data_IF_139988453332
#
_entry.id   IF_139988453332
#
_cell.length_a   1.000
_cell.length_b   1.000
_cell.length_c   1.000
_cell.angle_alpha   90.00
_cell.angle_beta   90.00
_cell.angle_gamma   90.00
#
_symmetry.space_group_name_H-M   'P 1'
#
loop_
_entity.id
_entity.type
_entity.pdbx_description
1 polymer ?
#
# COMPACT_ATOMS: atom_id res chain seq x y z
N UNK A 1 -5.96 30.48 2.11
CA UNK A 1 -6.21 29.01 2.43
C UNK A 1 -5.56 27.97 1.95
N UNK A 2 -4.77 28.15 1.92
CA UNK A 2 -3.50 26.84 1.65
C UNK A 2 -2.74 25.59 2.38
N UNK A 3 -3.04 25.65 3.37
CA UNK A 3 -1.65 25.26 4.43
C UNK A 3 -2.51 23.64 5.44
N UNK A 4 -3.16 23.94 5.00
CA UNK A 4 -3.74 22.27 6.07
C UNK A 4 -2.90 21.06 5.22
N UNK A 5 -3.11 20.86 3.91
CA UNK A 5 -2.38 19.70 3.28
C UNK A 5 -1.17 19.55 4.08
N UNK A 6 -0.32 20.98 4.12
CA UNK A 6 0.88 20.88 4.56
C UNK A 6 0.97 20.42 5.84
N UNK A 7 -0.09 21.04 6.62
CA UNK A 7 0.23 20.79 8.07
C UNK A 7 -0.26 18.89 8.41
N UNK A 8 -0.96 18.54 7.25
CA UNK A 8 -1.50 17.13 7.83
C UNK A 8 -0.06 15.84 7.20
N UNK A 9 0.49 16.64 6.08
CA UNK A 9 1.78 15.80 5.49
C UNK A 9 2.82 16.24 6.91
N UNK A 10 3.10 16.85 7.11
CA UNK A 10 4.30 17.32 8.26
C UNK A 10 3.56 16.30 9.46
N UNK A 11 2.22 16.50 10.08
CA UNK A 11 2.06 15.26 11.04
C UNK A 11 2.32 14.15 10.88
N UNK A 12 2.37 13.36 9.51
CA UNK A 12 1.99 11.68 9.21
C UNK A 12 4.12 12.07 9.08
N UNK A 13 4.87 12.76 8.93
CA UNK A 13 6.29 12.75 9.24
C UNK A 13 6.48 12.51 10.72
N UNK A 14 5.58 13.64 11.62
CA UNK A 14 5.79 13.40 12.82
C UNK A 14 5.37 12.09 13.20
N UNK A 15 4.05 11.27 12.52
CA UNK A 15 4.10 10.53 13.24
C UNK A 15 4.51 8.83 12.80
N UNK A 16 5.61 9.06 11.91
CA UNK A 16 7.04 8.21 11.47
C UNK A 16 7.78 8.08 12.98
N UNK A 17 7.93 9.10 13.42
CA UNK A 17 9.10 8.92 14.51
C UNK A 17 8.81 8.05 15.80
N UNK A 18 7.35 8.05 16.28
CA UNK A 18 7.04 7.26 17.58
C UNK A 18 6.72 5.89 16.78
N UNK A 19 6.04 5.40 15.60
CA UNK A 19 6.36 4.28 15.43
C UNK A 19 7.44 3.95 15.03
N UNK A 20 8.75 4.03 15.28
CA UNK A 20 9.93 4.01 15.13
C UNK A 20 10.63 3.65 16.24
N UNK A 21 10.25 4.60 17.22
CA UNK A 21 10.84 4.31 18.24
C UNK A 21 10.34 2.92 19.18
N UNK A 22 8.51 2.54 19.15
CA UNK A 22 7.77 1.83 19.48
C UNK A 22 7.21 0.27 19.28
N UNK A 23 8.27 -0.60 19.94
CA UNK A 23 8.25 -2.03 19.87
C UNK A 23 7.36 -2.65 18.74
N UNK A 24 7.55 -3.55 17.62
CA UNK A 24 6.78 -4.51 17.43
C UNK A 24 5.66 -5.38 17.92
N UNK A 25 4.44 -5.75 17.37
CA UNK A 25 3.58 -6.18 18.27
C UNK A 25 3.11 -5.73 19.56
N UNK A 26 3.31 -4.34 19.48
CA UNK A 26 2.42 -3.76 21.05
C UNK A 26 1.04 -3.01 20.63
N UNK A 27 0.56 -2.74 22.02
CA UNK A 27 -0.88 -2.20 21.11
C UNK A 27 -0.35 -0.57 21.10
N UNK A 28 0.53 0.32 21.31
CA UNK A 28 0.71 1.50 21.13
C UNK A 28 1.34 1.46 19.74
N UNK A 29 2.18 0.64 19.32
CA UNK A 29 2.49 -0.03 17.70
C UNK A 29 1.30 0.18 16.82
N UNK A 30 0.44 -0.91 17.37
CA UNK A 30 -0.77 -0.89 16.23
C UNK A 30 -1.69 0.23 16.42
N UNK A 31 -1.79 0.87 17.47
CA UNK A 31 -2.67 2.28 17.62
C UNK A 31 -2.02 3.22 16.71
N UNK A 32 -0.70 3.36 16.39
CA UNK A 32 0.12 4.31 15.58
C UNK A 32 -0.75 3.96 13.80
N UNK A 33 0.16 2.51 14.14
CA UNK A 33 -0.24 2.22 12.65
C UNK A 33 -1.84 2.32 11.88
N UNK A 34 -2.83 2.12 12.70
CA UNK A 34 -3.92 2.40 12.51
C UNK A 34 -4.35 4.20 12.36
N UNK A 35 -3.73 4.52 12.54
CA UNK A 35 -3.71 6.08 12.83
C UNK A 35 -3.05 6.56 11.41
N UNK A 36 -1.70 6.01 11.15
CA UNK A 36 -1.01 6.76 9.97
C UNK A 36 -1.76 6.19 9.09
N UNK A 37 -2.19 4.58 8.79
CA UNK A 37 -2.87 4.21 7.77
C UNK A 37 -3.95 4.67 7.43
N UNK A 38 -5.11 5.56 8.37
CA UNK A 38 -6.16 5.99 8.47
C UNK A 38 -6.17 7.51 7.51
N UNK A 39 -5.28 8.36 8.46
CA UNK A 39 -4.99 9.50 8.13
C UNK A 39 -4.28 9.54 6.81
N UNK A 40 -3.25 8.63 6.31
CA UNK A 40 -3.06 9.03 4.77
C UNK A 40 -4.73 8.84 3.89
N UNK A 41 -5.70 7.79 4.00
CA UNK A 41 -6.64 7.77 3.31
C UNK A 41 -7.09 8.32 3.39
N UNK A 42 -7.56 9.86 4.34
CA UNK A 42 -8.52 10.40 4.99
C UNK A 42 -7.59 11.90 4.18
N UNK A 43 -6.38 12.16 4.14
CA UNK A 43 -5.55 13.04 3.57
C UNK A 43 -6.02 13.40 1.73
N UNK A 44 -5.63 11.73 1.41
CA UNK A 44 -6.01 11.90 -0.43
C UNK A 44 -7.10 11.73 -0.79
N UNK A 45 -8.66 11.95 0.56
CA UNK A 45 -9.70 12.01 0.50
C UNK A 45 -9.99 13.51 -0.04
N UNK A 46 -9.47 14.18 1.18
CA UNK A 46 -9.87 15.60 1.24
C UNK A 46 -9.13 16.51 0.36
N UNK A 47 -8.05 15.75 -0.24
CA UNK A 47 -7.14 16.45 -1.32
C UNK A 47 -7.87 16.79 -2.66
N UNK A 48 -8.25 15.43 -2.81
CA UNK A 48 -9.56 15.66 -3.89
C UNK A 48 -10.63 16.07 -4.14
N UNK A 49 -11.45 16.03 -2.63
CA UNK A 49 -13.25 16.73 -2.57
C UNK A 49 -12.59 18.46 -2.60
N UNK A 50 -11.20 18.88 -2.10
CA UNK A 50 -11.03 20.17 -1.85
C UNK A 50 -10.37 21.21 -3.51
N UNK A 51 -9.58 20.29 -4.35
CA UNK A 51 -8.84 20.79 -5.48
C UNK A 51 -7.86 20.97 -5.34
N UNK A 52 -7.80 20.77 -4.13
CA UNK A 52 -5.98 21.40 -3.61
C UNK A 52 -4.70 20.35 -3.38
N UNK A 53 -4.68 20.24 -4.36
CA UNK A 53 -3.32 19.02 -4.74
C UNK A 53 -2.38 20.33 -5.31
N UNK A 54 -1.01 20.34 -4.79
CA UNK A 54 -0.15 20.78 -5.41
C UNK A 54 1.36 19.66 -5.32
N UNK A 55 1.86 20.01 -6.48
CA UNK A 55 3.01 19.22 -6.45
C UNK A 55 3.89 19.06 -5.79
N UNK A 56 4.25 20.10 -4.70
CA UNK A 56 5.33 19.82 -3.42
C UNK A 56 4.65 19.43 -2.52
N UNK A 57 2.94 19.22 -2.34
CA UNK A 57 2.35 17.99 -1.35
C UNK A 57 2.17 16.75 -2.41
N UNK A 58 2.06 16.28 -3.12
CA UNK A 58 1.81 15.42 -3.45
C UNK A 58 3.48 14.64 -3.57
N UNK A 59 4.73 15.08 -3.56
CA UNK A 59 6.13 14.93 -3.37
C UNK A 59 6.37 14.30 -1.79
N UNK A 60 6.19 15.15 -1.03
CA UNK A 60 6.25 14.85 0.36
C UNK A 60 5.02 13.73 0.79
N UNK A 61 3.68 13.42 0.43
CA UNK A 61 2.82 12.43 0.63
C UNK A 61 3.97 10.80 0.09
N UNK A 62 4.18 11.00 -1.20
CA UNK A 62 5.00 9.89 -1.41
C UNK A 62 5.83 9.71 -0.47
N UNK A 63 6.29 10.26 -0.61
CA UNK A 63 8.26 10.12 0.96
C UNK A 63 7.61 9.70 2.27
N UNK A 64 6.63 9.88 2.24
CA UNK A 64 5.96 9.63 3.88
C UNK A 64 5.25 8.27 3.76
N UNK A 65 4.43 7.86 2.51
CA UNK A 65 3.79 6.56 2.34
C UNK A 65 4.82 5.50 2.08
N UNK A 66 6.42 5.66 1.13
CA UNK A 66 7.60 4.98 1.17
C UNK A 66 8.25 4.81 2.16
N UNK A 67 8.49 5.94 3.01
CA UNK A 67 8.74 5.68 4.83
C UNK A 67 8.02 4.83 5.40
N UNK A 68 6.46 5.05 5.88
CA UNK A 68 5.65 3.61 6.48
C UNK A 68 6.13 2.48 5.84
N UNK A 69 5.91 2.54 4.62
CA UNK A 69 6.20 0.90 4.16
C UNK A 69 7.61 0.30 4.51
N UNK A 70 8.57 1.10 4.92
CA UNK A 70 9.68 0.35 5.04
C UNK A 70 9.75 0.21 6.53
N UNK A 71 9.34 1.28 7.54
CA UNK A 71 9.40 1.03 8.91
C UNK A 71 8.96 -0.04 8.99
N UNK A 72 7.07 -0.24 8.63
CA UNK A 72 6.57 -1.34 8.94
C UNK A 72 6.87 -2.77 8.72
N UNK A 73 7.59 -2.68 7.52
CA UNK A 73 7.96 -3.86 6.51
C UNK A 73 9.11 -4.26 7.41
N UNK A 74 10.11 -3.54 7.81
CA UNK A 74 11.17 -3.85 8.53
C UNK A 74 11.12 -4.29 9.94
N UNK A 75 9.94 -3.71 10.63
CA UNK A 75 9.81 -4.36 12.15
C UNK A 75 8.77 -5.07 12.18
N UNK A 76 7.69 -5.56 11.09
CA UNK A 76 6.92 -6.51 10.95
C UNK A 76 7.85 -7.97 10.02
N UNK A 77 8.64 -7.52 9.63
CA UNK A 77 9.88 -8.99 8.84
C UNK A 77 10.00 -9.86 9.05
N UNK A 78 10.56 -9.73 10.74
CA UNK A 78 10.92 -10.66 11.68
C UNK A 78 9.88 -11.80 12.42
N UNK A 79 8.52 -11.46 12.37
CA UNK A 79 7.31 -11.67 12.80
C UNK A 79 6.55 -12.30 11.47
N UNK A 80 7.12 -12.35 9.98
CA UNK A 80 6.18 -12.59 9.47
C UNK A 80 6.58 -14.67 8.62
N UNK A 81 6.51 -15.04 9.66
CA UNK A 81 6.21 -16.89 9.53
C UNK A 81 5.38 -17.16 8.31
N UNK A 82 6.24 -17.00 7.48
CA UNK A 82 5.35 -17.61 6.36
C UNK A 82 5.71 -18.27 6.05
N UNK A 83 5.16 -20.24 5.36
CA UNK A 83 5.65 -21.27 4.63
C UNK A 83 6.20 -20.71 3.51
N UNK A 84 7.42 -21.81 2.95
CA UNK A 84 7.65 -21.68 1.63
C UNK A 84 6.89 -21.64 0.40
N UNK A 85 5.49 -21.99 0.26
CA UNK A 85 4.42 -22.04 -0.50
C UNK A 85 4.07 -20.58 -0.58
N UNK A 86 3.98 -19.65 0.50
CA UNK A 86 3.34 -18.46 0.39
C UNK A 86 4.61 -17.59 -0.35
N UNK A 87 5.66 -17.95 -0.15
CA UNK A 87 6.80 -16.99 -0.29
C UNK A 87 6.77 -17.36 -1.89
N UNK A 88 6.46 -18.30 -2.41
CA UNK A 88 6.55 -19.13 -3.88
C UNK A 88 5.05 -17.90 -4.52
N UNK A 89 4.32 -17.81 -3.62
CA UNK A 89 3.13 -17.12 -4.26
C UNK A 89 3.22 -15.62 -4.13
N UNK A 90 4.00 -15.09 -3.37
CA UNK A 90 4.15 -14.28 -3.04
C UNK A 90 5.61 -13.57 -4.72
N UNK A 91 6.57 -14.26 -4.59
CA UNK A 91 7.32 -14.33 -6.04
C UNK A 91 6.38 -14.29 -7.41
N UNK A 92 5.38 -15.07 -7.63
CA UNK A 92 4.72 -15.18 -8.65
C UNK A 92 3.64 -13.87 -8.71
N UNK A 93 3.38 -13.77 -7.69
CA UNK A 93 2.30 -12.15 -7.57
C UNK A 93 3.39 -11.29 -8.20
N UNK A 94 4.65 -11.07 -7.75
CA UNK A 94 5.75 -10.37 -7.99
C UNK A 94 6.02 -10.33 -9.81
N UNK A 95 6.19 -11.64 -10.16
CA UNK A 95 6.59 -11.92 -11.64
C UNK A 95 5.76 -11.17 -12.19
N UNK A 96 4.10 -11.55 -12.33
CA UNK A 96 3.08 -10.88 -12.59
C UNK A 96 2.99 -8.98 -12.87
N UNK A 97 3.24 -8.42 -11.79
CA UNK A 97 3.25 -7.53 -11.50
C UNK A 97 4.73 -6.84 -12.48
N UNK A 98 5.56 -6.82 -12.40
CA UNK A 98 6.96 -6.93 -13.25
C UNK A 98 6.48 -6.77 -15.27
N UNK A 99 5.86 -7.88 -15.13
CA UNK A 99 5.32 -8.08 -16.60
C UNK A 99 4.33 -6.68 -17.05
N UNK A 100 3.22 -6.61 -16.03
CA UNK A 100 2.64 -5.32 -16.14
C UNK A 100 3.26 -4.40 -15.88
N UNK A 101 4.25 -4.03 -15.69
CA UNK A 101 4.93 -2.73 -15.68
C UNK A 101 5.23 -2.74 -17.09
N UNK A 102 6.14 -3.70 -17.24
CA UNK A 102 6.85 -3.69 -18.65
C UNK A 102 5.92 -3.25 -20.03
N UNK A 103 4.73 -4.08 -19.87
CA UNK A 103 3.57 -4.05 -20.92
C UNK A 103 2.83 -2.56 -20.52
N UNK A 104 2.92 -2.35 -19.68
CA UNK A 104 2.45 -0.81 -19.61
C UNK A 104 3.44 0.38 -20.39
N UNK A 105 4.33 0.13 -20.18
CA UNK A 105 5.70 0.50 -20.79
C UNK A 105 5.84 0.53 -22.24
N UNK A 106 5.92 -0.90 -22.33
CA UNK A 106 5.81 -0.67 -23.98
C UNK A 106 4.78 0.19 -24.73
N UNK A 107 2.88 -0.13 -24.32
CA UNK A 107 1.95 -0.09 -24.70
C UNK A 107 1.64 1.60 -25.07
N UNK A 108 1.96 1.60 -23.64
CA UNK A 108 1.90 3.50 -23.30
C UNK A 108 2.58 4.12 -23.38
N UNK A 109 4.12 3.85 -23.41
CA UNK A 109 5.38 4.69 -23.42
C UNK A 109 4.99 5.85 -21.71
N UNK A 110 4.20 5.03 -21.35
CA UNK A 110 4.19 6.37 -19.51
C UNK A 110 4.26 5.07 -18.42
N UNK A 111 5.41 5.34 -17.68
CA UNK A 111 5.12 4.08 -16.17
C UNK A 111 4.33 4.44 -15.41
N UNK A 112 2.86 4.17 -16.03
CA UNK A 112 1.69 4.46 -14.77
C UNK A 112 1.23 3.29 -13.83
N UNK A 113 1.78 3.42 -12.43
CA UNK A 113 1.16 2.31 -12.02
C UNK A 113 -0.85 2.30 -11.89
N UNK A 114 -1.24 1.53 -12.40
CA UNK A 114 -2.43 1.55 -12.50
C UNK A 114 -3.58 1.23 -11.24
N UNK A 115 -3.69 2.66 -10.43
CA UNK A 115 -4.17 2.18 -9.34
C UNK A 115 -5.78 1.36 -9.51
N UNK A 116 -6.12 0.50 -10.12
CA UNK A 116 -7.54 -0.39 -10.19
C UNK A 116 -7.88 -0.08 -8.93
N UNK A 117 -9.41 -0.28 -9.28
CA UNK A 117 -10.28 -0.42 -7.39
C UNK A 117 -9.82 -1.57 -7.27
N UNK A 118 -9.02 -2.71 -8.19
CA UNK A 118 -8.74 -4.07 -7.52
C UNK A 118 -7.44 -4.22 -6.58
N UNK A 119 -6.94 -2.79 -7.65
CA UNK A 119 -5.43 -3.04 -6.21
C UNK A 119 -5.74 -2.46 -5.15
N UNK A 120 -6.64 -1.29 -5.16
CA UNK A 120 -6.70 -0.50 -3.73
C UNK A 120 -7.59 -1.25 -2.67
N UNK A 121 -8.45 -2.47 -3.33
CA UNK A 121 -8.83 -3.57 -2.41
C UNK A 121 -7.84 -4.38 -1.70
N UNK A 122 -7.00 -4.90 -2.93
CA UNK A 122 -5.78 -5.41 -2.25
C UNK A 122 -5.00 -4.92 -1.27
N UNK A 123 -4.63 -3.54 -1.18
CA UNK A 123 -3.83 -3.00 -0.33
C UNK A 123 -4.72 -2.78 1.22
N UNK A 124 -5.96 -2.77 1.05
CA UNK A 124 -6.87 -2.77 2.26
C UNK A 124 -7.06 -3.38 2.91
N UNK A 125 -7.19 -5.04 1.99
CA UNK A 125 -6.91 -6.39 2.42
C UNK A 125 -5.55 -6.27 2.94
N UNK A 126 -4.28 -6.10 2.50
CA UNK A 126 -2.79 -6.80 3.67
C UNK A 126 -2.76 -5.69 4.92
N UNK A 127 -3.32 -4.22 4.26
CA UNK A 127 -3.32 -3.42 5.61
C UNK A 127 -3.95 -4.39 6.71
N UNK A 128 -5.33 -4.62 7.00
CA UNK A 128 -5.60 -5.42 7.78
C UNK A 128 -5.27 -6.37 8.17
N UNK A 129 -4.79 -7.73 7.10
CA UNK A 129 -4.14 -8.86 7.29
C UNK A 129 -2.78 -8.69 7.76
N UNK A 130 -2.36 -7.42 7.92
CA UNK A 130 -0.92 -7.40 8.95
C UNK A 130 -1.23 -7.39 10.30
N UNK A 131 -2.25 -6.98 10.78
CA UNK A 131 -3.12 -6.97 12.03
C UNK A 131 -2.89 -8.34 12.69
N UNK A 132 -3.15 -9.21 11.64
CA UNK A 132 -3.19 -10.85 12.40
C UNK A 132 -2.00 -11.46 12.73
N UNK A 133 -0.98 -10.75 12.04
CA UNK A 133 0.69 -11.32 12.40
C UNK A 133 0.39 -11.72 13.78
N UNK A 134 1.03 -13.16 14.26
CA UNK A 134 1.22 -13.51 15.60
C UNK A 134 -0.08 -14.01 15.74
N UNK A 135 -1.63 -14.65 15.40
CA UNK A 135 -1.95 -14.87 15.61
C UNK A 135 -2.26 -16.57 15.02
N UNK A 136 -3.33 -17.22 15.74
CA UNK A 136 -3.34 -18.39 14.70
C UNK A 136 -3.57 -18.76 13.34
N UNK A 137 -4.66 -17.64 13.53
CA UNK A 137 -5.18 -17.76 11.76
C UNK A 137 -4.39 -16.67 10.71
N UNK A 138 -3.50 -16.18 11.06
CA UNK A 138 -2.54 -15.46 10.30
C UNK A 138 -2.20 -16.08 9.53
N UNK A 139 -2.30 -17.55 8.88
CA UNK A 139 -1.45 -18.14 7.47
C UNK A 139 -2.43 -18.33 6.44
N UNK A 140 -3.63 -19.04 7.47
CA UNK A 140 -5.18 -18.94 6.70
C UNK A 140 -5.30 -17.18 5.75
N UNK A 141 -5.37 -16.18 6.76
CA UNK A 141 -5.73 -14.91 5.41
C UNK A 141 -4.36 -14.31 5.11
N UNK A 142 -3.25 -14.84 5.19
CA UNK A 142 -2.22 -14.79 3.99
C UNK A 142 -2.74 -14.98 2.78
N UNK A 143 -3.41 -16.72 2.96
CA UNK A 143 -3.84 -17.12 1.27
C UNK A 143 -4.34 -15.99 1.00
N UNK A 144 -5.39 -15.77 1.66
CA UNK A 144 -6.73 -15.42 1.27
C UNK A 144 -6.44 -14.54 0.26
N UNK A 145 -5.41 -13.18 1.51
CA UNK A 145 -4.91 -11.88 0.72
C UNK A 145 -4.02 -12.25 -0.95
N UNK A 146 -3.36 -13.24 -0.74
CA UNK A 146 -2.39 -13.93 -2.07
C UNK A 146 -3.26 -14.04 -2.67
N UNK A 147 -4.37 -14.48 -2.89
CA UNK A 147 -4.98 -15.05 -3.45
C UNK A 147 -5.85 -14.06 -4.23
N UNK A 148 -6.30 -13.06 -3.49
CA UNK A 148 -6.64 -11.82 -4.48
C UNK A 148 -5.94 -10.49 -4.75
N UNK A 149 -5.07 -10.96 -4.57
CA UNK A 149 -3.47 -10.02 -4.62
C UNK A 149 -2.82 -10.64 -6.51
N UNK A 150 -3.04 -12.00 -6.71
CA UNK A 150 -2.53 -12.41 -7.96
C UNK A 150 -4.15 -12.12 -8.48
N UNK A 151 -5.24 -12.36 -8.19
CA UNK A 151 -6.11 -11.47 -9.08
C UNK A 151 -6.37 -10.50 -9.61
N UNK A 152 -6.02 -9.67 -8.17
CA UNK A 152 -6.00 -8.36 -8.94
C UNK A 152 -4.70 -8.07 -9.78
N UNK A 153 -3.56 -8.36 -9.61
CA UNK A 153 -2.75 -8.46 -11.06
C UNK A 153 -2.83 -8.95 -12.09
N UNK A 154 -3.59 -10.27 -12.59
CA UNK A 154 -4.08 -10.54 -13.44
C UNK A 154 -5.37 -9.78 -14.00
N UNK A 155 -6.19 -9.10 -13.34
CA UNK A 155 -7.63 -7.90 -13.61
C UNK A 155 -6.28 -6.83 -14.46
N UNK A 156 -5.44 -5.94 -13.79
CA UNK A 156 -4.70 -5.28 -14.13
C UNK A 156 -4.08 -5.63 -15.11
N UNK A 157 -3.27 -6.97 -15.59
CA UNK A 157 -2.45 -6.88 -17.20
C UNK A 157 -3.50 -7.00 -17.83
N UNK A 158 -4.54 -7.34 -17.78
CA UNK A 158 -5.66 -7.89 -18.46
C UNK A 158 -6.66 -5.97 -18.98
N UNK A 159 -6.66 -5.05 -18.36
CA UNK A 159 -6.70 -3.87 -18.47
C UNK A 159 -6.07 -3.15 -19.36
N UNK A 160 -4.21 -3.41 -18.92
CA UNK A 160 -3.85 -2.87 -19.78
C UNK A 160 -3.62 -3.39 -21.21
N UNK A 161 -3.61 -4.70 -21.67
CA UNK A 161 -3.78 -5.49 -23.01
C UNK A 161 -4.83 -4.59 -23.84
N UNK A 162 -5.67 -4.72 -23.15
CA UNK A 162 -7.54 -4.45 -24.05
C UNK A 162 -7.81 -2.95 -24.01
N UNK A 163 -6.70 -1.78 -23.70
CA UNK A 163 -6.22 -0.32 -23.77
C UNK A 163 -8.27 0.08 -23.00
N UNK A 164 -8.75 -0.61 -22.38
CA UNK A 164 -9.44 -0.40 -21.25
C UNK A 164 -9.14 0.82 -20.42
N UNK A 165 -8.76 1.45 -20.08
CA UNK A 165 -8.46 2.55 -19.07
C UNK A 165 -9.04 3.46 -19.00
N UNK A 166 -10.15 3.10 -18.04
CA UNK A 166 -11.31 4.48 -17.28
C UNK A 166 -9.89 5.15 -16.77
N UNK A 167 -9.67 6.35 -17.44
CA UNK A 167 -8.84 7.60 -16.59
C UNK A 167 -10.24 8.17 -16.06
N UNK A 168 -9.99 8.05 -14.87
CA UNK A 168 -10.69 8.92 -13.42
C UNK A 168 -10.01 9.28 -12.30
#
# INVERSE_FOLDING_TARGET
>A
MKQIPNLLSALRIALFLPLFLVDAMTVPFWMLYVIAGTTDMLDGFLARRWGVESKFGAGLDSLADFVLVLVVGYKLFPWLKLPATLWMMVGLIALVKIVNVISSYVVKQKTEFLHTKSNKLTGFLLFIGMMTIGQSYFIPVAWVIACFALFAAFHEGYLIVANRIYIK
#
